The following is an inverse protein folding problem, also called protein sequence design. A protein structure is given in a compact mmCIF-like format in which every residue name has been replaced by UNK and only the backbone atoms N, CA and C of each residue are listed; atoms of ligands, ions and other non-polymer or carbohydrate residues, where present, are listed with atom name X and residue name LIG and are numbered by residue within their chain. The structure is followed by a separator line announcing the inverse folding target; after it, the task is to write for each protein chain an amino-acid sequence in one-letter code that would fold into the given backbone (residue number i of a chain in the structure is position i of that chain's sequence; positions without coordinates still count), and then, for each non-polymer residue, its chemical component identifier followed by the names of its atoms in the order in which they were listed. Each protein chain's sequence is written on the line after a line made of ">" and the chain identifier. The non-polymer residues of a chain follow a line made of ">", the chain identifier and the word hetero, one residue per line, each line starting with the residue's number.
data_IF_793033100964
#
_entry.id   IF_793033100964
#
_cell.length_a   1.000
_cell.length_b   1.000
_cell.length_c   1.000
_cell.angle_alpha   90.00
_cell.angle_beta   90.00
_cell.angle_gamma   90.00
#
_symmetry.space_group_name_H-M   'P 1'
#
loop_
_entity.id
_entity.type
_entity.pdbx_description
1 polymer ?
#
# COMPACT_ATOMS: atom_id res chain seq x y z
N UNK A 1 -20.97 17.78 4.14
CA UNK A 1 -20.33 17.35 3.08
C UNK A 1 -19.57 15.70 3.63
N UNK A 2 -19.75 14.61 3.46
CA UNK A 2 -19.16 13.12 3.96
C UNK A 2 -19.00 13.27 2.08
N UNK A 3 -17.39 13.19 2.88
CA UNK A 3 -16.37 12.23 1.68
C UNK A 3 -15.36 11.12 2.40
N UNK A 4 -14.58 9.88 2.10
CA UNK A 4 -13.69 9.53 2.25
C UNK A 4 -12.22 9.32 1.63
N UNK A 5 -11.77 9.02 2.26
CA UNK A 5 -9.93 8.93 1.82
C UNK A 5 -9.45 7.30 2.11
N UNK A 6 -9.06 6.68 1.07
CA UNK A 6 -8.97 5.35 0.84
C UNK A 6 -7.51 5.21 0.59
N UNK A 7 -6.90 4.15 0.49
CA UNK A 7 -5.38 3.75 -0.25
C UNK A 7 -5.91 2.38 -0.84
N UNK A 8 -5.34 2.35 -1.78
CA UNK A 8 -4.95 0.95 -2.33
C UNK A 8 -3.51 0.75 -2.84
N UNK A 9 -3.13 -0.72 -2.52
CA UNK A 9 -1.80 -1.14 -2.54
C UNK A 9 -1.60 -2.31 -3.21
N UNK A 10 -0.82 -1.95 -4.56
CA UNK A 10 -0.67 -2.73 -5.52
C UNK A 10 0.76 -3.05 -5.43
N UNK A 11 1.22 -4.52 -5.41
CA UNK A 11 2.32 -5.12 -5.38
C UNK A 11 2.61 -5.59 -6.94
N UNK A 12 3.57 -5.51 -7.02
CA UNK A 12 3.88 -5.90 -8.33
C UNK A 12 5.67 -6.13 -8.56
N UNK A 13 5.91 -6.81 -9.95
CA UNK A 13 7.67 -7.62 -9.03
C UNK A 13 8.27 -7.02 -8.80
N UNK A 14 8.16 -5.58 -9.55
CA UNK A 14 9.42 -4.77 -9.38
C UNK A 14 9.08 -3.25 -9.08
N UNK A 15 7.75 -3.13 -8.16
CA UNK A 15 7.36 -2.15 -7.30
C UNK A 15 6.05 -2.28 -6.53
N UNK A 16 6.13 -1.53 -5.54
CA UNK A 16 4.75 -1.76 -4.68
C UNK A 16 4.42 -0.16 -4.59
N UNK A 17 2.92 -0.30 -4.78
CA UNK A 17 2.26 1.30 -5.13
C UNK A 17 1.42 1.27 -4.13
N UNK A 18 0.94 2.65 -3.82
CA UNK A 18 -0.07 3.28 -3.17
C UNK A 18 -0.97 4.00 -3.40
N UNK A 19 -1.63 4.06 -3.87
CA UNK A 19 -2.82 5.31 -4.59
C UNK A 19 -3.70 5.60 -3.42
N UNK A 20 -4.13 6.90 -3.33
CA UNK A 20 -4.90 7.00 -2.60
C UNK A 20 -5.62 8.30 -2.73
N UNK A 21 -7.16 7.50 -2.84
CA UNK A 21 -7.92 8.15 -3.24
C UNK A 21 -9.19 8.70 -2.19
N UNK A 22 -9.62 9.85 -3.28
CA UNK A 22 -11.00 10.10 -2.26
C UNK A 22 -12.40 10.13 -3.04
N UNK A 23 -13.31 9.51 -1.99
CA UNK A 23 -14.92 8.88 -2.63
C UNK A 23 -15.25 10.32 -2.10
N UNK A 24 -16.34 10.84 -3.01
CA UNK A 24 -17.49 11.68 -2.41
C UNK A 24 -18.98 11.73 -3.00
N UNK A 25 -19.86 11.90 -2.86
CA UNK A 25 -20.92 11.63 -3.27
C UNK A 25 -20.79 12.94 -4.43
N UNK A 26 -20.46 14.15 -4.20
CA UNK A 26 -20.43 15.32 -5.10
C UNK A 26 -19.34 14.41 -6.32
N UNK A 27 -18.14 14.42 -6.06
CA UNK A 27 -17.30 14.30 -7.18
C UNK A 27 -16.76 12.59 -7.27
N UNK A 28 -17.47 11.83 -7.19
CA UNK A 28 -17.16 10.28 -6.97
C UNK A 28 -15.68 10.17 -6.80
N UNK A 29 -14.91 9.36 -7.56
CA UNK A 29 -13.82 9.19 -7.40
C UNK A 29 -12.64 9.90 -7.75
N UNK A 30 -11.92 10.32 -6.75
CA UNK A 30 -10.69 11.10 -7.34
C UNK A 30 -9.30 10.67 -6.88
N UNK A 31 -8.42 10.39 -7.77
CA UNK A 31 -7.14 10.25 -7.36
C UNK A 31 -6.23 11.13 -6.32
N UNK A 32 -5.75 11.35 -5.40
CA UNK A 32 -5.25 12.26 -4.58
C UNK A 32 -3.95 12.46 -4.98
N UNK A 33 -3.17 10.99 -4.65
CA UNK A 33 -1.84 11.28 -4.63
C UNK A 33 -1.45 9.53 -4.92
N UNK A 34 -0.26 9.05 -5.71
CA UNK A 34 0.41 7.82 -5.71
C UNK A 34 1.95 7.43 -5.36
N UNK A 35 2.09 7.03 -4.46
CA UNK A 35 3.59 6.64 -3.70
C UNK A 35 4.16 5.35 -4.25
N UNK A 36 4.92 5.60 -5.03
CA UNK A 36 5.76 4.39 -5.61
C UNK A 36 6.92 3.83 -4.89
N UNK A 37 7.64 2.83 -4.66
CA UNK A 37 8.08 2.24 -4.10
C UNK A 37 9.02 1.38 -4.98
N UNK A 38 10.34 1.22 -5.21
CA UNK A 38 11.04 -0.14 -6.41
C UNK A 38 11.30 -1.01 -5.28
N UNK A 39 11.12 -1.90 -5.09
CA UNK A 39 11.20 -3.46 -5.29
C UNK A 39 11.43 -5.07 -5.68
N UNK A 40 12.52 -5.13 -5.72
CA UNK A 40 12.24 -6.40 -6.81
C UNK A 40 12.26 -7.68 -5.94
N UNK A 41 10.90 -7.83 -6.03
CA UNK A 41 10.43 -9.26 -5.53
C UNK A 41 10.75 -9.90 -6.67
N UNK A 42 10.59 -10.31 -8.22
CA UNK A 42 9.97 -10.76 -9.29
C UNK A 42 11.26 -11.80 -9.50
N UNK A 43 12.32 -11.17 -9.36
CA UNK A 43 13.79 -11.34 -9.37
C UNK A 43 14.03 -13.08 -8.47
N UNK A 44 13.66 -12.18 -7.47
CA UNK A 44 13.64 -13.82 -5.94
C UNK A 44 12.74 -14.79 -6.23
N UNK A 45 11.94 -14.52 -6.50
CA UNK A 45 10.37 -15.01 -6.88
C UNK A 45 10.86 -16.24 -8.16
N UNK A 46 11.29 -15.58 -8.95
CA UNK A 46 11.77 -16.36 -10.27
C UNK A 46 12.83 -17.38 -10.19
N UNK A 47 13.86 -16.91 -9.28
CA UNK A 47 14.53 -17.66 -9.00
C UNK A 47 14.58 -18.85 -7.88
N UNK A 48 13.57 -18.92 -7.08
CA UNK A 48 13.76 -19.48 -6.36
C UNK A 48 12.49 -19.80 -5.68
N UNK A 49 11.25 -19.28 -6.04
CA UNK A 49 9.66 -19.92 -6.03
C UNK A 49 9.46 -19.36 -4.87
N UNK A 50 10.29 -18.49 -4.08
CA UNK A 50 9.93 -17.83 -2.45
C UNK A 50 10.69 -16.30 -2.78
N UNK A 51 9.87 -15.55 -1.51
CA UNK A 51 10.63 -14.34 -1.30
C UNK A 51 11.16 -14.56 -0.39
N UNK A 52 12.37 -13.85 -0.47
CA UNK A 52 13.48 -14.23 0.66
C UNK A 52 13.19 -13.25 1.61
N UNK A 53 13.61 -13.58 2.44
CA UNK A 53 13.60 -13.22 4.13
C UNK A 53 13.79 -11.68 4.24
N UNK A 54 15.26 -11.35 3.19
CA UNK A 54 15.48 -9.62 3.39
C UNK A 54 14.16 -8.69 2.92
N UNK A 55 13.77 -9.65 1.61
CA UNK A 55 12.64 -8.75 0.64
C UNK A 55 11.10 -8.68 1.35
N UNK A 56 10.79 -9.79 2.28
CA UNK A 56 9.88 -9.92 2.91
C UNK A 56 9.86 -8.17 3.88
N UNK A 57 11.23 -8.49 4.50
CA UNK A 57 11.28 -7.29 5.96
C UNK A 57 11.49 -6.03 5.22
N UNK A 58 11.90 -6.01 3.81
CA UNK A 58 11.72 -4.54 3.36
C UNK A 58 10.44 -4.18 2.64
N UNK A 59 9.91 -5.10 2.23
CA UNK A 59 8.04 -4.90 2.37
C UNK A 59 7.65 -5.23 3.10
N UNK A 60 7.49 -5.05 4.20
CA UNK A 60 6.67 -4.93 5.08
C UNK A 60 6.67 -3.35 5.83
N UNK A 61 8.59 -3.14 5.44
CA UNK A 61 9.04 -1.77 6.15
C UNK A 61 7.91 -1.11 5.16
N UNK A 62 7.72 -0.98 3.74
CA UNK A 62 7.33 -0.23 2.79
C UNK A 62 5.88 0.09 2.55
N UNK A 63 5.65 -1.55 3.40
CA UNK A 63 3.70 -1.25 3.94
C UNK A 63 3.26 -0.34 5.08
N UNK A 64 4.56 -0.22 5.97
CA UNK A 64 4.33 0.17 7.53
C UNK A 64 4.69 1.88 6.85
N UNK A 65 5.16 2.54 5.61
CA UNK A 65 5.31 3.50 5.27
C UNK A 65 4.17 4.11 4.86
N UNK A 66 3.46 3.15 4.20
CA UNK A 66 2.39 3.50 3.51
C UNK A 66 1.14 3.55 4.24
N UNK A 67 1.35 2.95 5.53
CA UNK A 67 -0.04 3.04 6.55
C UNK A 67 0.50 4.38 7.16
N UNK A 68 1.84 4.65 7.17
CA UNK A 68 1.87 6.26 7.96
C UNK A 68 1.04 7.40 7.04
N UNK A 69 1.48 7.15 6.23
CA UNK A 69 1.16 7.68 4.63
C UNK A 69 -0.17 8.13 4.44
N UNK A 70 -1.01 7.30 5.20
CA UNK A 70 -2.47 6.78 4.83
C UNK A 70 -3.02 7.53 6.00
N UNK A 71 -2.49 7.46 7.07
CA UNK A 71 -2.62 8.33 8.75
C UNK A 71 -3.00 9.74 8.03
N UNK A 72 -1.79 10.42 8.04
CA UNK A 72 -1.64 11.70 7.41
C UNK A 72 -2.72 12.48 6.63
N UNK A 73 -3.19 11.22 5.78
CA UNK A 73 -4.27 11.29 4.75
C UNK A 73 -5.58 11.40 5.71
N UNK A 74 -5.60 10.17 6.40
CA UNK A 74 -6.89 10.26 6.62
C UNK A 74 -7.39 9.85 8.45
N UNK A 75 -6.72 10.91 8.76
CA UNK A 75 -6.25 11.07 10.37
C UNK A 75 -7.73 11.40 11.02
N UNK A 76 -8.39 11.78 10.19
CA UNK A 76 -10.57 12.15 10.90
C UNK A 76 -10.93 11.18 11.03
N UNK A 77 -10.85 9.85 9.83
CA UNK A 77 -11.59 9.20 9.44
C UNK A 77 -11.07 8.00 9.17
N UNK A 78 -12.25 7.02 9.28
CA UNK A 78 -11.75 5.45 9.41
C UNK A 78 -11.04 5.42 7.84
N UNK A 79 -9.85 5.06 7.72
CA UNK A 79 -9.11 4.64 6.38
C UNK A 79 -9.18 3.80 6.49
N UNK A 80 -8.39 3.01 5.29
CA UNK A 80 -8.96 1.96 4.47
C UNK A 80 -8.62 0.31 5.43
N UNK A 81 -8.65 -0.60 5.25
CA UNK A 81 -7.99 -1.83 5.48
C UNK A 81 -7.11 -1.78 4.61
N UNK A 82 -5.83 -2.11 4.77
CA UNK A 82 -5.08 -2.72 4.10
C UNK A 82 -5.06 -4.55 3.66
N UNK A 83 -5.39 -4.36 2.93
CA UNK A 83 -5.42 -5.69 1.90
C UNK A 83 -4.65 -6.87 2.01
N UNK A 84 -4.09 -7.02 2.93
CA UNK A 84 -3.07 -7.86 2.85
C UNK A 84 -3.10 -8.78 4.09
N UNK A 85 -2.37 -10.02 3.19
CA UNK A 85 -2.31 -11.12 4.44
C UNK A 85 -0.60 -11.28 4.60
N UNK A 86 -0.02 -9.93 5.24
CA UNK A 86 1.45 -10.15 5.35
C UNK A 86 1.64 -11.04 6.77
N UNK A 87 2.40 -12.30 6.48
CA UNK A 87 2.55 -12.91 7.95
C UNK A 87 3.66 -12.26 8.22
N UNK A 88 4.55 -11.84 7.55
CA UNK A 88 5.60 -11.47 8.88
C UNK A 88 5.58 -9.76 9.20
N UNK A 89 4.25 -9.14 8.66
CA UNK A 89 3.76 -7.86 9.03
C UNK A 89 2.63 -7.79 10.03
N UNK A 90 3.30 -6.73 10.89
CA UNK A 90 2.18 -6.37 11.93
C UNK A 90 1.44 -4.69 11.63
N UNK A 91 0.44 -5.12 11.31
CA UNK A 91 -0.73 -3.51 10.79
C UNK A 91 -2.13 -3.55 12.27
#
# INVERSE_FOLDING_TARGET
>A
MTYRIFGAIDVESYEVNLKIYELSMKNGIRLLNHVRHRLDLGSDTYATGKIGTELVDELCQVLLDFKRIMKDYANFLDYFHLMSNHHNCNF
#
